data_IF_418403244473
#
_entry.id   IF_418403244473
#
_cell.length_a   1.000
_cell.length_b   1.000
_cell.length_c   1.000
_cell.angle_alpha   90.00
_cell.angle_beta   90.00
_cell.angle_gamma   90.00
#
_symmetry.space_group_name_H-M   'P 1'
#
loop_
_entity.id
_entity.type
_entity.pdbx_description
1 polymer ?
#
# COMPACT_ATOMS: atom_id res chain seq x y z
N UNK A 1 -36.95 44.50 0.99
CA UNK A 1 -35.87 44.55 1.55
C UNK A 1 -35.60 44.38 2.65
N UNK A 2 -34.54 42.99 3.04
CA UNK A 2 -33.27 43.06 2.67
C UNK A 2 -32.54 41.82 2.31
N UNK A 3 -32.31 41.01 1.45
CA UNK A 3 -31.61 39.53 1.55
C UNK A 3 -30.17 39.88 1.53
N UNK A 4 -29.48 39.09 2.63
CA UNK A 4 -28.40 39.24 3.05
C UNK A 4 -27.86 38.17 2.65
N UNK A 5 -27.05 38.46 0.99
CA UNK A 5 -25.88 38.04 0.08
C UNK A 5 -24.88 37.93 0.51
N UNK A 6 -24.33 37.43 1.46
CA UNK A 6 -23.08 37.54 1.62
C UNK A 6 -21.73 36.01 0.98
N UNK A 7 -22.35 36.16 -0.13
CA UNK A 7 -20.53 35.08 -0.45
C UNK A 7 -19.76 35.18 0.23
N UNK A 8 -18.92 34.04 0.31
CA UNK A 8 -17.34 34.79 0.43
C UNK A 8 -16.83 34.65 -0.87
N UNK A 9 -16.17 35.92 -1.44
CA UNK A 9 -15.48 35.92 -2.83
C UNK A 9 -14.36 34.75 -2.36
N UNK A 10 -14.32 33.83 -2.93
CA UNK A 10 -13.00 33.60 -2.70
C UNK A 10 -11.31 33.78 -3.71
N UNK A 11 -10.77 34.38 -2.41
CA UNK A 11 -9.45 34.96 -3.05
C UNK A 11 -8.75 33.91 -3.40
N UNK A 12 -8.32 33.50 -4.63
CA UNK A 12 -7.21 32.69 -5.32
C UNK A 12 -5.72 33.24 -4.96
N UNK A 13 -5.13 32.44 -3.62
CA UNK A 13 -3.80 33.08 -3.47
C UNK A 13 -2.60 32.68 -4.89
N UNK A 14 -2.96 33.48 -5.59
CA UNK A 14 -1.43 33.52 -7.07
C UNK A 14 -0.59 33.39 -6.39
N UNK A 15 0.23 32.14 -6.54
CA UNK A 15 1.78 31.49 -5.83
C UNK A 15 2.27 32.00 -7.27
N UNK A 16 3.71 32.38 -6.99
CA UNK A 16 4.50 32.46 -7.99
C UNK A 16 5.85 31.92 -7.64
N UNK A 17 6.16 30.91 -8.67
CA UNK A 17 7.40 30.13 -9.11
C UNK A 17 8.48 30.95 -8.60
N UNK A 18 9.74 30.46 -8.73
CA UNK A 18 11.27 31.16 -8.58
C UNK A 18 11.54 31.97 -9.58
N UNK A 19 10.67 31.54 -10.93
CA UNK A 19 10.57 32.34 -12.30
C UNK A 19 9.92 33.39 -12.18
N UNK A 20 8.96 33.90 -11.50
CA UNK A 20 7.49 34.80 -11.70
C UNK A 20 6.60 34.43 -12.49
N UNK A 21 6.17 33.11 -12.43
CA UNK A 21 4.87 32.51 -12.88
C UNK A 21 4.07 32.00 -12.07
N UNK A 22 2.99 32.70 -12.49
CA UNK A 22 1.77 32.74 -11.76
C UNK A 22 1.34 31.14 -11.64
N UNK A 23 1.52 30.08 -10.67
CA UNK A 23 0.77 28.83 -10.90
C UNK A 23 -0.60 28.93 -9.86
N UNK A 24 -1.65 28.33 -10.81
CA UNK A 24 -2.90 28.45 -10.65
C UNK A 24 -2.81 27.10 -9.61
N UNK A 25 -2.64 26.44 -8.50
CA UNK A 25 -3.28 25.29 -7.58
C UNK A 25 -4.36 25.17 -8.13
N UNK A 26 -5.00 24.07 -8.76
CA UNK A 26 -6.23 23.39 -8.48
C UNK A 26 -6.84 22.99 -7.27
N UNK A 27 -5.74 22.37 -6.38
CA UNK A 27 -6.40 22.17 -4.92
C UNK A 27 -7.14 23.26 -4.15
N UNK A 28 -8.02 23.18 -4.05
CA UNK A 28 -9.22 23.71 -3.33
C UNK A 28 -8.31 24.15 -1.91
N UNK A 29 -8.46 25.88 -1.88
CA UNK A 29 -8.55 26.19 -0.64
C UNK A 29 -9.02 25.61 0.91
N UNK A 30 -10.18 24.32 0.13
CA UNK A 30 -11.13 24.14 1.09
C UNK A 30 -10.38 23.23 2.25
N UNK A 31 -10.36 23.09 3.69
CA UNK A 31 -9.92 22.33 4.25
C UNK A 31 -10.32 20.39 3.99
N UNK A 32 -9.75 19.76 3.89
CA UNK A 32 -10.48 18.34 3.22
C UNK A 32 -11.18 18.13 4.11
N UNK A 33 -12.54 17.34 3.69
CA UNK A 33 -13.59 16.64 4.33
C UNK A 33 -13.33 15.01 4.15
N UNK A 34 -13.57 14.02 5.59
CA UNK A 34 -13.87 12.63 5.22
C UNK A 34 -14.44 12.30 4.29
N UNK A 35 -14.16 11.20 3.72
CA UNK A 35 -15.55 10.54 2.58
C UNK A 35 -16.53 10.61 3.31
N UNK A 36 -17.37 10.16 3.16
CA UNK A 36 -18.70 9.98 3.30
C UNK A 36 -19.24 8.44 2.67
N UNK A 37 -18.89 7.47 4.37
CA UNK A 37 -18.65 5.70 4.05
C UNK A 37 -19.70 5.94 3.32
N UNK A 38 -19.89 4.36 2.41
CA UNK A 38 -21.44 4.13 1.81
C UNK A 38 -22.23 4.72 1.31
N UNK A 39 -21.46 6.02 0.14
CA UNK A 39 -22.20 6.43 -0.34
C UNK A 39 -21.64 6.83 -1.80
N UNK A 40 -22.13 6.59 -2.57
CA UNK A 40 -21.11 6.98 -4.34
C UNK A 40 -20.70 8.33 -4.60
N UNK A 41 -19.39 8.27 -4.82
CA UNK A 41 -19.12 9.92 -5.06
C UNK A 41 -19.79 10.31 -6.11
N UNK A 42 -19.63 11.75 -6.56
CA UNK A 42 -20.04 12.39 -7.66
C UNK A 42 -19.01 12.48 -8.60
N UNK A 43 -19.79 12.03 -10.03
CA UNK A 43 -18.25 12.39 -11.15
C UNK A 43 -17.14 13.49 -11.03
N UNK A 44 -16.15 12.93 -10.91
CA UNK A 44 -14.71 13.48 -10.83
C UNK A 44 -14.10 14.03 -12.41
N UNK A 45 -14.14 15.47 -12.68
CA UNK A 45 -13.49 16.10 -13.38
C UNK A 45 -12.27 16.94 -13.47
N UNK A 46 -11.69 16.17 -14.19
CA UNK A 46 -10.10 17.19 -14.41
C UNK A 46 -10.30 17.16 -15.59
N UNK A 47 -9.78 18.51 -16.38
CA UNK A 47 -9.30 18.50 -17.94
C UNK A 47 -8.68 17.94 -18.35
N UNK A 48 -8.88 17.18 -19.46
CA UNK A 48 -7.90 16.43 -20.26
C UNK A 48 -6.35 17.14 -20.35
N UNK A 49 -5.42 16.56 -19.80
CA UNK A 49 -4.11 16.86 -19.87
C UNK A 49 -2.75 16.12 -19.42
N UNK A 50 -1.82 16.47 -19.39
CA UNK A 50 -0.70 15.86 -18.91
C UNK A 50 -0.75 16.52 -17.45
N UNK A 51 -0.21 16.02 -16.54
CA UNK A 51 -0.11 16.58 -15.03
C UNK A 51 1.67 15.93 -14.89
N UNK A 52 2.24 17.31 -14.22
CA UNK A 52 3.31 17.37 -13.66
C UNK A 52 3.38 16.31 -12.02
N UNK A 53 4.23 15.56 -12.28
CA UNK A 53 4.43 14.52 -10.90
C UNK A 53 5.48 14.11 -10.67
N UNK A 54 5.62 12.57 -9.84
CA UNK A 54 6.09 11.54 -9.72
C UNK A 54 5.55 10.42 -9.76
N UNK A 55 6.35 9.32 -10.20
CA UNK A 55 6.04 7.75 -10.38
C UNK A 55 7.25 7.48 -9.38
N UNK A 56 6.98 6.42 -8.46
CA UNK A 56 7.69 5.78 -7.61
C UNK A 56 7.42 4.00 -7.86
N UNK A 57 8.18 3.18 -7.44
CA UNK A 57 8.33 1.97 -7.61
C UNK A 57 8.43 1.55 -5.85
N UNK A 58 7.37 1.04 -5.14
CA UNK A 58 7.73 0.75 -3.92
C UNK A 58 7.64 -0.61 -3.77
N UNK A 59 8.22 -1.27 -2.12
CA UNK A 59 7.84 -2.94 -2.05
C UNK A 59 7.41 -2.62 -0.58
N UNK A 60 6.84 -3.39 0.10
CA UNK A 60 6.78 -3.63 1.51
C UNK A 60 7.56 -5.06 1.82
N UNK A 61 8.53 -5.11 3.32
CA UNK A 61 9.05 -6.17 3.36
C UNK A 61 8.45 -6.37 5.11
N UNK A 62 8.26 -7.56 5.71
CA UNK A 62 8.05 -8.04 6.99
C UNK A 62 9.51 -7.94 7.17
N UNK A 63 9.50 -7.64 8.38
CA UNK A 63 10.08 -7.28 9.58
C UNK A 63 10.68 -8.67 10.16
N UNK A 64 12.24 -8.87 10.07
CA UNK A 64 12.68 -9.64 11.11
C UNK A 64 12.50 -11.52 10.28
N UNK A 65 12.45 -11.21 9.08
CA UNK A 65 12.20 -12.44 8.31
C UNK A 65 13.69 -13.26 7.90
N UNK A 66 14.23 -14.30 8.89
CA UNK A 66 14.90 -15.20 8.58
C UNK A 66 15.22 -15.09 7.06
N UNK A 67 17.01 -15.12 7.04
CA UNK A 67 17.23 -15.53 5.40
C UNK A 67 16.98 -16.88 4.97
N UNK A 68 16.79 -17.55 3.93
CA UNK A 68 16.69 -18.49 3.13
C UNK A 68 18.10 -19.16 3.87
N UNK A 69 17.68 -20.92 3.83
CA UNK A 69 18.79 -21.52 4.32
C UNK A 69 20.15 -21.35 3.56
N UNK A 70 21.19 -21.46 3.72
CA UNK A 70 22.24 -21.91 2.77
C UNK A 70 22.75 -23.26 2.85
N UNK A 71 21.93 -24.70 2.56
CA UNK A 71 22.28 -25.70 2.45
C UNK A 71 22.28 -26.54 1.34
N UNK A 72 23.17 -27.44 1.47
CA UNK A 72 22.90 -28.05 0.13
C UNK A 72 21.69 -29.02 -0.43
N UNK A 73 20.91 -29.01 -1.88
CA UNK A 73 19.59 -29.04 -1.82
C UNK A 73 19.06 -28.39 -1.99
N UNK A 74 19.40 -26.85 -1.38
CA UNK A 74 18.39 -25.19 -1.15
C UNK A 74 19.03 -24.52 -2.87
N UNK A 75 17.50 -24.62 -3.97
CA UNK A 75 17.88 -23.97 -5.50
C UNK A 75 17.73 -22.56 -5.39
N UNK A 76 19.28 -21.76 -4.99
CA UNK A 76 19.04 -20.31 -5.10
C UNK A 76 18.32 -19.57 -6.23
N UNK A 77 18.57 -19.86 -7.50
CA UNK A 77 17.68 -19.76 -8.74
C UNK A 77 16.25 -19.28 -8.05
N UNK A 78 15.80 -20.80 -7.59
CA UNK A 78 14.21 -20.76 -7.47
C UNK A 78 13.83 -19.87 -6.60
N UNK A 79 14.83 -19.69 -5.48
CA UNK A 79 14.09 -18.87 -4.60
C UNK A 79 14.17 -17.36 -4.91
N UNK A 80 15.14 -17.00 -5.43
CA UNK A 80 15.26 -15.42 -6.07
C UNK A 80 14.00 -15.68 -6.80
N UNK A 81 13.45 -16.07 -7.84
CA UNK A 81 12.75 -16.31 -8.80
C UNK A 81 11.07 -16.53 -7.83
N UNK A 82 10.90 -16.78 -7.18
CA UNK A 82 10.36 -16.99 -6.26
C UNK A 82 9.95 -15.47 -5.44
N UNK A 83 10.30 -14.96 -4.28
CA UNK A 83 11.01 -14.05 -3.61
C UNK A 83 10.22 -12.75 -5.13
N UNK A 84 10.89 -12.59 -6.22
CA UNK A 84 10.49 -11.77 -7.22
C UNK A 84 9.33 -11.79 -7.41
N UNK A 85 8.46 -13.22 -7.32
CA UNK A 85 6.98 -13.50 -8.04
C UNK A 85 6.48 -12.75 -7.19
N UNK A 86 6.80 -13.09 -5.75
CA UNK A 86 5.60 -13.01 -4.29
C UNK A 86 6.48 -11.21 -4.26
N UNK A 87 6.98 -10.49 -3.92
CA UNK A 87 7.54 -9.16 -3.63
C UNK A 87 6.41 -8.24 -3.51
N UNK A 88 5.89 -7.57 -2.33
CA UNK A 88 5.03 -6.70 -2.49
C UNK A 88 5.14 -5.31 -2.71
N UNK A 89 4.90 -5.36 -4.28
CA UNK A 89 5.34 -4.37 -4.71
C UNK A 89 3.77 -3.58 -4.97
N UNK A 90 3.91 -2.08 -4.98
CA UNK A 90 3.51 -1.11 -5.38
C UNK A 90 4.12 -0.55 -7.36
N UNK A 91 2.80 0.16 -7.59
CA UNK A 91 3.38 1.17 -8.25
C UNK A 91 2.50 2.56 -8.19
N UNK A 92 3.62 3.78 -8.00
CA UNK A 92 2.63 5.22 -7.20
C UNK A 92 2.33 5.71 -8.45
N UNK A 93 1.51 7.25 -8.51
CA UNK A 93 1.87 8.09 -9.51
C UNK A 93 1.13 8.76 -8.57
N UNK A 94 1.57 10.51 -8.22
CA UNK A 94 1.74 10.98 -7.14
C UNK A 94 1.80 12.58 -7.94
N UNK A 95 0.23 13.11 -8.79
CA UNK A 95 0.10 14.21 -9.47
C UNK A 95 0.64 15.42 -8.72
N UNK A 96 1.35 16.68 -8.80
CA UNK A 96 1.30 18.00 -8.32
C UNK A 96 -0.03 18.14 -7.77
N UNK A 97 -0.76 17.91 -8.86
CA UNK A 97 -2.32 18.88 -8.71
C UNK A 97 -2.86 17.92 -7.56
N UNK A 98 -2.24 17.54 -6.50
CA UNK A 98 -3.08 17.20 -5.06
C UNK A 98 -3.67 15.68 -5.74
N UNK A 99 -3.58 14.64 -6.48
CA UNK A 99 -4.27 13.06 -6.59
C UNK A 99 -2.96 12.61 -7.07
N UNK A 100 -3.66 10.98 -6.04
CA UNK A 100 -2.62 9.88 -5.76
C UNK A 100 -3.16 8.86 -6.77
N UNK A 101 -2.64 7.58 -7.31
CA UNK A 101 -3.11 6.31 -7.51
C UNK A 101 -1.78 5.37 -7.55
N UNK A 102 -2.03 4.20 -6.50
CA UNK A 102 -1.36 2.64 -6.34
C UNK A 102 -1.86 1.84 -6.75
N UNK A 103 -0.96 1.74 -7.80
CA UNK A 103 -1.46 0.47 -8.24
C UNK A 103 -1.24 -0.57 -7.85
N UNK A 104 -1.42 -2.45 -7.27
CA UNK A 104 -0.84 -3.48 -6.60
C UNK A 104 -0.39 -4.38 -7.88
N UNK A 105 1.04 -4.31 -7.48
CA UNK A 105 1.12 -5.30 -8.93
C UNK A 105 2.03 -6.64 -8.87
N UNK A 106 1.66 -7.44 -7.16
CA UNK A 106 1.92 -8.35 -6.88
C UNK A 106 0.80 -9.38 -6.47
N UNK A 107 0.98 -10.42 -7.02
CA UNK A 107 -0.32 -11.64 -6.61
C UNK A 107 -0.31 -11.97 -5.18
N UNK A 108 1.13 -11.24 -4.47
CA UNK A 108 1.11 -11.77 -2.65
C UNK A 108 0.71 -10.70 -1.73
N UNK A 109 -0.16 -9.66 -2.65
CA UNK A 109 -0.90 -8.24 -2.10
C UNK A 109 -1.85 -9.17 -1.57
N UNK A 110 -2.68 -8.71 -0.24
CA UNK A 110 -3.55 -8.86 -0.17
C UNK A 110 -4.82 -8.30 -1.12
N UNK A 111 -5.00 -7.87 -2.18
CA UNK A 111 -5.35 -6.93 -3.23
C UNK A 111 -5.00 -7.82 -4.55
N UNK A 112 -5.81 -7.83 -5.20
CA UNK A 112 -5.22 -8.72 -6.52
C UNK A 112 -4.68 -7.70 -7.53
N UNK A 113 -3.55 -8.59 -8.00
CA UNK A 113 -2.76 -6.97 -9.16
C UNK A 113 -3.55 -6.97 -9.98
N UNK A 114 -3.63 -5.66 -9.93
CA UNK A 114 -4.75 -4.55 -11.18
C UNK A 114 -5.83 -3.50 -10.51
N UNK A 115 -5.79 -4.38 -8.97
CA UNK A 115 -6.50 -3.16 -8.01
C UNK A 115 -5.78 -2.00 -8.00
N UNK A 116 -6.83 -0.90 -7.53
CA UNK A 116 -5.73 0.47 -7.64
C UNK A 116 -6.60 1.12 -6.20
N UNK A 117 -6.00 1.69 -5.63
CA UNK A 117 -6.34 2.65 -4.46
C UNK A 117 -6.32 4.30 -5.23
N UNK A 118 -7.44 5.40 -5.09
CA UNK A 118 -6.72 6.59 -5.55
C UNK A 118 -7.54 7.72 -4.69
N UNK A 119 -6.46 8.57 -4.65
CA UNK A 119 -7.23 9.66 -3.47
C UNK A 119 -6.61 11.09 -4.49
N UNK A 120 -7.52 12.26 -3.68
CA UNK A 120 -7.84 13.66 -3.70
C UNK A 120 -6.81 14.09 -2.54
N UNK A 121 -7.08 15.61 -2.38
CA UNK A 121 -6.21 16.23 -1.82
C UNK A 121 -7.35 16.97 -0.72
N UNK A 122 -8.17 17.37 -1.62
CA UNK A 122 -9.75 18.04 -0.82
C UNK A 122 -10.57 16.69 0.07
N UNK A 123 -10.09 16.00 -0.05
CA UNK A 123 -10.96 14.63 1.00
C UNK A 123 -10.26 13.95 1.94
N UNK A 124 -10.24 13.14 2.59
CA UNK A 124 -9.64 12.19 3.56
C UNK A 124 -10.20 10.66 3.38
N UNK A 125 -9.54 10.33 3.11
CA UNK A 125 -9.62 8.81 2.76
C UNK A 125 -9.46 8.68 0.94
N UNK A 126 -9.73 7.20 0.29
CA UNK A 126 -9.26 6.71 -0.84
C UNK A 126 -10.67 5.74 -1.12
N UNK A 127 -10.79 5.93 -2.45
CA UNK A 127 -11.89 4.94 -3.37
C UNK A 127 -10.89 3.78 -3.88
N UNK A 128 -10.88 2.45 -3.29
CA UNK A 128 -10.74 1.17 -4.06
C UNK A 128 -10.98 0.92 -5.40
N UNK A 129 -10.58 0.67 -6.34
CA UNK A 129 -10.96 0.03 -7.21
C UNK A 129 -10.85 -1.15 -7.62
N UNK A 130 -11.08 -2.12 -8.50
CA UNK A 130 -11.59 -3.56 -9.28
C UNK A 130 -10.29 -3.74 -9.91
N UNK A 131 -9.50 -4.96 -10.59
CA UNK A 131 -8.86 -4.64 -11.39
C UNK A 131 -9.95 -4.34 -12.60
N UNK A 132 -9.49 -3.68 -13.74
CA UNK A 132 -10.29 -3.46 -14.91
C UNK A 132 -11.21 -1.88 -15.46
N UNK A 133 -10.80 -1.61 -13.79
CA UNK A 133 -11.38 -0.13 -13.33
C UNK A 133 -13.34 -0.01 -12.98
N UNK A 134 -13.55 -0.91 -13.27
CA UNK A 134 -15.66 -1.40 -13.94
C UNK A 134 -15.87 -1.26 -12.59
N UNK A 135 -15.62 -1.20 -11.12
CA UNK A 135 -16.53 -1.04 -9.61
C UNK A 135 -15.37 -0.39 -8.76
N UNK A 136 -15.79 0.51 -8.00
CA UNK A 136 -15.10 1.04 -6.80
C UNK A 136 -15.48 0.95 -5.55
N UNK A 137 -15.42 1.17 -4.88
CA UNK A 137 -15.96 1.24 -3.64
C UNK A 137 -14.76 2.31 -2.44
N UNK A 138 -15.85 3.42 -1.86
CA UNK A 138 -14.83 4.02 -1.19
C UNK A 138 -14.50 3.42 0.41
N UNK A 139 -13.48 3.98 0.80
CA UNK A 139 -12.52 3.79 2.05
C UNK A 139 -12.77 5.00 2.90
N UNK A 140 -13.71 4.67 4.13
CA UNK A 140 -13.15 5.55 5.04
C UNK A 140 -11.89 5.97 5.86
N UNK A 141 -11.24 6.91 6.04
CA UNK A 141 -10.54 7.44 6.93
C UNK A 141 -10.12 6.18 7.90
N UNK A 142 -8.70 5.61 8.13
CA UNK A 142 -8.85 4.30 8.97
C UNK A 142 -9.31 2.72 8.69
N UNK A 143 -9.44 2.80 7.23
CA UNK A 143 -9.20 1.46 7.18
C UNK A 143 -8.80 0.84 6.12
N UNK A 144 -7.35 1.80 6.04
CA UNK A 144 -6.37 0.98 5.03
C UNK A 144 -5.75 0.06 5.98
N UNK A 145 -5.79 -0.03 7.59
CA UNK A 145 -5.00 -1.08 8.04
C UNK A 145 -5.28 -2.04 8.06
N UNK A 146 -6.65 -2.19 8.03
CA UNK A 146 -7.49 -4.08 7.98
C UNK A 146 -7.73 -4.49 6.69
N UNK A 147 -7.72 -3.00 5.45
CA UNK A 147 -7.81 -3.84 3.89
C UNK A 147 -5.94 -4.49 3.62
N UNK A 148 -5.08 -3.84 4.02
CA UNK A 148 -3.92 -4.26 4.19
C UNK A 148 -3.56 -5.19 4.79
N UNK A 149 -4.00 -5.76 5.94
CA UNK A 149 -3.51 -6.33 7.08
C UNK A 149 -4.79 -7.43 6.95
N UNK A 150 -5.87 -7.30 6.43
CA UNK A 150 -6.69 -8.64 6.62
C UNK A 150 -7.74 -8.54 5.73
N UNK A 151 -7.50 -7.78 4.42
CA UNK A 151 -8.63 -7.97 3.62
C UNK A 151 -9.85 -7.44 4.84
N UNK A 152 -10.30 -6.66 4.99
CA UNK A 152 -11.61 -6.18 6.00
C UNK A 152 -11.68 -4.34 5.78
N UNK A 153 -12.64 -3.88 5.78
CA UNK A 153 -12.81 -2.10 5.39
C UNK A 153 -13.41 -2.25 7.33
N UNK A 154 -12.62 -2.21 8.00
CA UNK A 154 -13.12 -2.04 9.41
C UNK A 154 -12.58 -0.88 10.01
N UNK A 155 -13.06 -0.35 10.42
CA UNK A 155 -12.28 1.74 10.65
C UNK A 155 -11.59 1.48 12.49
N UNK A 156 -10.71 1.71 11.76
CA UNK A 156 -9.28 1.37 12.73
C UNK A 156 -9.47 2.95 13.30
N UNK A 157 -9.74 3.40 14.94
CA UNK A 157 -10.02 4.76 15.87
C UNK A 157 -8.66 5.50 15.17
N UNK A 158 -8.26 7.07 14.87
CA UNK A 158 -7.86 7.59 14.36
C UNK A 158 -7.41 8.38 15.73
N UNK A 159 -5.87 8.72 15.88
CA UNK A 159 -5.70 9.45 16.88
C UNK A 159 -4.85 10.43 16.39
N UNK A 160 -4.10 11.20 16.89
CA UNK A 160 -3.00 12.84 16.31
C UNK A 160 -1.71 12.45 16.54
N UNK A 161 -1.44 10.93 17.19
CA UNK A 161 -0.47 10.59 17.18
C UNK A 161 1.04 11.89 17.96
N UNK A 162 1.96 11.55 18.23
CA UNK A 162 3.54 12.49 18.37
C UNK A 162 4.86 11.85 17.50
N UNK A 163 4.58 13.42 16.97
CA UNK A 163 5.73 13.25 16.15
C UNK A 163 6.81 13.57 16.51
N UNK A 164 7.92 13.13 16.23
CA UNK A 164 9.45 13.34 16.94
C UNK A 164 10.26 13.67 16.10
N UNK A 165 11.34 14.66 15.15
CA UNK A 165 12.16 14.87 14.27
C UNK A 165 13.22 14.42 14.70
N UNK A 166 13.88 13.08 13.94
CA UNK A 166 15.11 12.54 14.53
C UNK A 166 15.98 13.13 13.68
N UNK A 167 15.92 13.82 12.95
CA UNK A 167 16.90 14.27 11.81
C UNK A 167 17.19 14.42 10.45
N UNK A 168 17.91 14.32 9.76
CA UNK A 168 17.67 14.37 8.30
C UNK A 168 18.73 13.37 7.53
N UNK A 169 19.26 13.15 6.20
CA UNK A 169 19.37 12.29 5.33
C UNK A 169 19.61 12.36 3.83
N UNK A 170 19.95 11.31 3.31
CA UNK A 170 19.52 10.95 2.07
C UNK A 170 19.05 9.60 1.53
N UNK A 171 18.14 9.83 0.33
CA UNK A 171 17.65 8.07 0.00
C UNK A 171 17.20 8.79 -1.68
N UNK A 172 17.28 7.50 -2.10
CA UNK A 172 17.74 7.92 -3.61
C UNK A 172 18.43 9.17 -3.92
N UNK A 173 19.12 9.61 -3.50
CA UNK A 173 19.60 10.88 -4.25
C UNK A 173 19.02 11.85 -3.90
N UNK A 174 18.02 11.63 -3.21
CA UNK A 174 17.12 13.05 -2.65
C UNK A 174 17.47 12.98 -0.85
N UNK A 175 17.79 14.56 -0.51
CA UNK A 175 17.54 14.96 0.79
C UNK A 175 16.39 15.02 1.17
N UNK A 176 16.17 13.51 2.66
CA UNK A 176 15.41 13.19 3.75
C UNK A 176 15.38 13.97 5.02
N UNK A 177 14.15 14.34 5.41
CA UNK A 177 14.01 14.29 6.86
C UNK A 177 13.62 13.15 7.60
N UNK A 178 14.03 12.88 8.86
CA UNK A 178 12.80 11.66 9.52
C UNK A 178 12.79 11.93 10.61
N UNK A 179 11.35 11.53 10.82
CA UNK A 179 11.20 11.56 11.79
C UNK A 179 10.05 10.34 12.62
N UNK A 180 9.68 10.20 14.02
CA UNK A 180 9.75 9.14 14.27
C UNK A 180 7.98 9.66 15.19
N UNK A 181 7.06 8.51 14.57
CA UNK A 181 5.70 8.99 14.84
C UNK A 181 5.36 7.82 16.24
N UNK A 182 4.90 7.89 17.00
CA UNK A 182 3.53 7.37 18.11
C UNK A 182 2.64 7.48 18.14
N UNK A 183 1.64 6.49 17.77
CA UNK A 183 0.49 6.00 18.24
C UNK A 183 0.28 4.83 19.03
N UNK A 184 -1.45 4.66 19.22
CA UNK A 184 -1.99 3.63 20.24
C UNK A 184 -1.54 2.16 19.14
N UNK A 185 -1.52 2.33 17.89
CA UNK A 185 -1.03 0.64 17.24
C UNK A 185 0.51 0.51 17.39
N UNK A 186 1.54 1.41 17.70
CA UNK A 186 2.62 1.41 17.97
C UNK A 186 3.44 2.64 17.12
N UNK A 187 4.86 1.99 16.63
CA UNK A 187 5.58 3.32 16.25
C UNK A 187 5.90 3.24 14.72
N UNK A 188 5.85 4.64 14.08
CA UNK A 188 6.63 4.50 12.67
C UNK A 188 8.41 5.29 12.46
N UNK A 189 8.73 5.40 11.87
CA UNK A 189 9.78 5.63 11.51
C UNK A 189 9.82 5.74 9.90
N UNK A 190 9.25 7.16 9.66
CA UNK A 190 9.37 7.51 8.24
C UNK A 190 10.65 8.65 7.58
N UNK A 191 11.33 8.66 6.62
CA UNK A 191 11.85 8.98 5.86
C UNK A 191 11.04 9.82 4.55
N UNK A 192 11.03 11.46 4.90
CA UNK A 192 10.52 12.12 3.81
C UNK A 192 11.10 13.10 3.10
N UNK A 193 11.14 12.73 1.61
CA UNK A 193 11.96 13.52 0.72
C UNK A 193 11.62 14.52 0.33
N UNK A 194 12.42 15.76 0.07
CA UNK A 194 12.20 17.02 -0.78
C UNK A 194 12.25 16.56 -1.84
N UNK A 195 10.54 16.92 -2.68
CA UNK A 195 10.23 16.35 -4.02
C UNK A 195 9.03 17.20 -4.39
N UNK A 196 9.79 18.88 -4.94
CA UNK A 196 8.25 19.80 -5.01
C UNK A 196 7.85 19.26 -5.98
N UNK A 197 8.29 18.65 -7.18
CA UNK A 197 7.26 17.95 -8.20
C UNK A 197 6.17 16.80 -7.80
N UNK A 198 5.91 16.66 -6.41
CA UNK A 198 5.30 15.83 -6.15
C UNK A 198 3.94 16.69 -5.43
N UNK A 199 4.29 17.86 -5.23
CA UNK A 199 3.58 19.08 -4.61
C UNK A 199 2.19 18.45 -3.82
N UNK A 200 0.89 18.71 -4.17
CA UNK A 200 -0.11 18.17 -3.04
C UNK A 200 -0.16 16.64 -3.19
N UNK A 201 0.07 15.98 -4.31
CA UNK A 201 0.26 14.60 -3.89
C UNK A 201 1.13 13.97 -3.14
N UNK A 202 1.97 14.11 -2.80
CA UNK A 202 2.99 13.71 -1.88
C UNK A 202 2.38 13.83 -0.71
N UNK A 203 1.67 14.37 0.30
CA UNK A 203 0.86 14.71 1.16
C UNK A 203 -0.20 13.55 0.98
N UNK A 204 -0.45 12.84 -0.13
CA UNK A 204 -2.01 11.49 -0.12
C UNK A 204 -1.05 10.14 0.51
N UNK A 205 0.56 10.45 -0.33
CA UNK A 205 0.97 8.71 0.12
C UNK A 205 1.37 9.08 1.92
N UNK A 206 1.74 9.81 1.94
CA UNK A 206 2.21 10.51 3.61
C UNK A 206 1.30 9.88 4.60
N UNK A 207 -0.42 10.83 4.49
CA UNK A 207 -1.48 10.33 5.11
C UNK A 207 -1.49 8.74 4.99
N UNK A 208 -1.65 8.07 3.69
CA UNK A 208 -2.24 6.78 3.65
C UNK A 208 -0.96 5.84 4.61
N UNK A 209 -0.02 6.59 4.40
CA UNK A 209 1.04 5.79 5.33
C UNK A 209 1.02 5.95 7.32
N UNK A 210 0.79 6.92 7.34
CA UNK A 210 0.40 7.66 8.83
C UNK A 210 -0.67 7.21 8.77
N UNK A 211 -2.30 6.50 8.45
CA UNK A 211 -3.18 5.86 8.52
C UNK A 211 -3.02 4.33 9.12
N UNK A 212 -1.81 3.64 8.10
CA UNK A 212 -1.82 2.52 8.78
C UNK A 212 -1.44 2.06 10.38
N UNK A 213 -0.72 3.10 10.63
CA UNK A 213 -0.46 3.43 11.71
C UNK A 213 -1.36 4.24 13.23
N UNK A 214 -2.68 4.50 12.69
CA UNK A 214 -3.78 4.95 13.75
C UNK A 214 -3.79 6.14 13.64
N UNK A 215 -2.67 7.19 13.11
CA UNK A 215 -2.75 8.36 13.17
C UNK A 215 -3.34 9.01 12.48
N UNK A 216 -4.17 10.15 12.49
CA UNK A 216 -5.07 11.34 11.92
C UNK A 216 -4.45 11.72 10.57
N UNK A 217 -4.87 11.78 9.34
CA UNK A 217 -4.85 12.18 8.24
C UNK A 217 -4.39 13.82 8.18
N UNK A 218 -4.94 14.48 9.13
CA UNK A 218 -4.78 16.03 9.62
C UNK A 218 -3.02 16.40 10.32
N UNK A 219 -2.56 15.07 10.11
CA UNK A 219 -1.04 14.92 10.64
C UNK A 219 -0.15 16.40 9.93
N UNK A 220 0.23 17.14 10.73
CA UNK A 220 1.45 17.98 10.03
C UNK A 220 2.44 17.87 9.72
N UNK A 221 3.10 16.68 9.65
CA UNK A 221 4.06 15.70 8.92
C UNK A 221 3.92 15.76 7.57
N UNK A 222 2.70 15.37 7.23
CA UNK A 222 2.28 15.50 5.65
C UNK A 222 2.00 16.65 5.04
N UNK A 223 3.57 17.58 4.35
CA UNK A 223 3.50 18.66 3.73
C UNK A 223 4.14 18.03 2.16
N UNK A 224 3.14 19.47 1.33
CA UNK A 224 3.30 19.15 0.01
C UNK A 224 4.76 19.38 -0.29
N UNK A 225 5.71 18.95 -1.32
CA UNK A 225 6.42 18.87 -1.65
C UNK A 225 7.22 17.85 -1.17
N UNK A 226 6.83 17.00 0.34
CA UNK A 226 7.27 15.87 0.65
C UNK A 226 6.61 14.45 -0.05
N UNK A 227 7.30 13.78 -0.31
CA UNK A 227 7.27 11.92 -0.48
C UNK A 227 8.17 11.24 0.54
N UNK A 228 7.36 10.40 1.28
CA UNK A 228 8.07 9.15 1.95
C UNK A 228 8.69 8.52 0.84
N UNK A 229 9.72 8.44 1.07
CA UNK A 229 10.76 6.64 0.50
C UNK A 229 10.96 5.76 1.18
N UNK A 230 10.59 6.00 2.56
CA UNK A 230 10.86 4.74 3.70
C UNK A 230 9.94 4.91 4.73
N UNK A 231 9.16 3.84 5.15
CA UNK A 231 8.79 3.43 6.42
C UNK A 231 8.67 2.33 7.22
N UNK A 232 8.98 2.72 8.82
CA UNK A 232 9.36 1.24 9.10
C UNK A 232 8.61 1.15 10.50
N UNK A 233 8.07 0.20 10.32
CA UNK A 233 6.64 0.05 11.29
C UNK A 233 6.63 -0.73 12.67
N UNK A 234 6.67 -0.93 13.58
CA UNK A 234 7.00 -1.51 15.07
C UNK A 234 5.67 -1.55 15.83
N UNK A 235 4.81 -3.01 15.80
CA UNK A 235 3.87 -2.70 16.39
C UNK A 235 3.71 -3.08 18.32
N UNK A 236 2.44 -2.58 18.12
CA UNK A 236 2.51 -2.92 20.18
C UNK A 236 3.31 -4.10 20.69
N UNK A 237 2.32 -5.23 19.81
CA UNK A 237 2.00 -6.61 19.79
C UNK A 237 3.59 -7.31 19.68
N UNK A 238 4.41 -6.59 18.87
CA UNK A 238 5.75 -7.47 18.38
C UNK A 238 5.10 -7.54 16.83
N UNK A 239 6.78 -7.58 16.04
CA UNK A 239 6.34 -8.05 14.80
C UNK A 239 6.68 -6.16 13.94
N UNK A 240 6.02 -5.91 12.73
CA UNK A 240 6.29 -4.65 12.00
C UNK A 240 6.79 -5.59 10.31
N UNK A 241 6.64 -4.36 9.58
CA UNK A 241 6.69 -4.32 8.22
C UNK A 241 7.57 -2.98 8.12
N UNK A 242 8.11 -2.64 6.73
CA UNK A 242 8.75 -1.16 6.08
C UNK A 242 8.08 -1.27 4.72
N UNK A 243 7.93 -0.22 4.51
CA UNK A 243 7.67 0.72 3.18
C UNK A 243 8.77 1.00 2.58
N UNK A 244 9.24 0.70 1.67
CA UNK A 244 10.54 1.00 0.98
C UNK A 244 10.16 1.38 -0.55
N UNK A 245 10.51 2.81 -0.84
CA UNK A 245 10.84 2.97 -2.22
C UNK A 245 12.16 2.75 -2.85
N UNK A 246 11.60 1.99 -3.95
CA UNK A 246 12.87 1.38 -4.97
C UNK A 246 13.19 2.32 -6.17
N UNK A 247 12.48 2.81 -6.39
CA UNK A 247 12.78 4.00 -7.51
C UNK A 247 11.77 5.25 -7.49
N UNK A 248 12.42 6.33 -7.75
CA UNK A 248 11.41 7.62 -8.01
C UNK A 248 12.07 8.36 -9.24
N UNK A 249 10.92 8.33 -9.67
CA UNK A 249 11.40 9.42 -11.25
C UNK A 249 10.52 10.19 -11.10
N UNK A 250 10.82 11.74 -11.78
CA UNK A 250 9.60 13.12 -12.14
C UNK A 250 9.32 12.77 -13.23
N UNK A 251 7.87 12.85 -13.57
CA UNK A 251 7.56 12.99 -14.48
C UNK A 251 6.23 14.39 -15.18
N UNK A 252 6.49 14.23 -16.38
CA UNK A 252 5.39 15.88 -17.00
C UNK A 252 4.31 14.79 -17.75
N UNK A 253 4.09 14.19 -17.86
CA UNK A 253 3.32 13.33 -18.78
C UNK A 253 2.56 12.13 -17.95
N UNK A 254 1.93 12.46 -17.09
CA UNK A 254 1.28 12.08 -16.23
C UNK A 254 -0.57 11.97 -16.68
N UNK A 255 -1.33 10.69 -17.18
CA UNK A 255 -2.70 11.24 -17.79
C UNK A 255 -3.59 11.51 -16.66
N UNK A 256 -4.07 13.08 -16.95
CA UNK A 256 -5.10 12.95 -15.86
C UNK A 256 -6.06 12.51 -15.77
N UNK A 257 -6.80 12.09 -16.86
CA UNK A 257 -8.13 10.97 -16.40
C UNK A 257 -7.61 9.64 -15.94
N UNK A 258 -5.92 9.11 -16.05
CA UNK A 258 -5.71 8.17 -14.69
C UNK A 258 -5.47 8.08 -13.16
N UNK A 259 -5.98 9.70 -13.15
CA UNK A 259 -6.16 10.12 -11.69
C UNK A 259 -6.97 10.61 -11.25
N UNK A 260 -8.58 10.06 -11.95
CA UNK A 260 -9.87 10.60 -11.20
C UNK A 260 -10.75 9.68 -10.13
N UNK A 261 -10.91 10.12 -9.44
CA UNK A 261 -11.50 9.42 -8.61
C UNK A 261 -12.84 10.20 -8.26
N UNK A 262 -13.81 8.98 -8.38
CA UNK A 262 -14.31 8.03 -9.44
C UNK A 262 -13.73 8.10 -10.66
N UNK A 263 -13.15 6.86 -11.30
CA UNK A 263 -12.45 6.63 -12.81
C UNK A 263 -14.57 6.87 -13.62
N UNK A 264 -14.63 7.81 -14.39
CA UNK A 264 -15.91 7.79 -15.46
C UNK A 264 -16.59 6.08 -15.38
N UNK A 265 -17.62 5.99 -15.48
CA UNK A 265 -18.15 4.82 -15.76
C UNK A 265 -17.98 3.64 -14.98
N UNK A 266 -17.65 4.05 -13.57
CA UNK A 266 -16.81 2.98 -12.45
C UNK A 266 -18.07 3.08 -11.64
N UNK A 267 -18.81 1.65 -11.46
CA UNK A 267 -19.81 1.29 -10.53
C UNK A 267 -19.23 1.76 -9.29
N UNK A 268 -20.60 2.21 -8.70
CA UNK A 268 -20.27 2.42 -7.09
C UNK A 268 -20.63 0.90 -6.39
N UNK A 269 -19.48 0.17 -5.58
CA UNK A 269 -20.02 -0.92 -4.64
C UNK A 269 -20.12 -0.37 -3.30
N UNK A 270 -21.49 -1.05 -2.57
CA UNK A 270 -21.25 -1.26 -0.88
C UNK A 270 -20.80 -1.92 -0.55
N UNK A 271 -20.80 -2.84 -0.56
CA UNK A 271 -19.94 -3.94 -0.28
C UNK A 271 -19.14 -5.02 -1.04
N UNK A 272 -17.90 -6.12 -0.53
CA UNK A 272 -16.93 -6.87 -1.18
C UNK A 272 -15.50 -6.12 -1.04
N UNK A 273 -15.19 -7.06 -1.75
CA UNK A 273 -13.83 -6.32 -2.21
C UNK A 273 -13.31 -7.10 -3.33
N UNK A 274 -12.26 -6.47 -4.25
CA UNK A 274 -11.36 -7.54 -5.20
C UNK A 274 -11.43 -8.66 -4.83
N UNK A 275 -11.67 -9.89 -5.65
CA UNK A 275 -11.61 -11.43 -5.54
C UNK A 275 -10.19 -11.74 -5.70
N UNK A 276 -9.45 -11.74 -4.53
CA UNK A 276 -8.16 -12.68 -4.81
C UNK A 276 -8.34 -13.83 -5.39
N UNK A 277 -7.36 -14.43 -5.88
CA UNK A 277 -6.93 -15.71 -6.65
C UNK A 277 -6.49 -16.58 -5.15
N UNK A 278 -7.35 -17.70 -4.58
CA UNK A 278 -7.23 -19.20 -4.04
C UNK A 278 -6.33 -18.49 -2.44
N UNK A 279 -5.65 -17.78 -2.66
CA UNK A 279 -4.80 -17.71 -1.16
C UNK A 279 -3.46 -17.83 -1.72
N UNK A 280 -3.07 -19.02 -2.00
CA UNK A 280 -1.54 -19.28 -2.85
C UNK A 280 -1.34 -18.82 -3.91
N UNK A 281 0.26 -18.24 -3.55
CA UNK A 281 0.83 -17.46 -4.46
C UNK A 281 1.84 -17.82 -5.55
N UNK A 282 1.81 -19.08 -5.30
CA UNK A 282 3.10 -20.03 -6.03
C UNK A 282 2.46 -20.83 -6.91
N UNK A 283 2.80 -21.20 -7.98
CA UNK A 283 2.54 -22.21 -8.51
C UNK A 283 3.25 -23.65 -8.47
N UNK A 284 2.75 -24.57 -8.60
CA UNK A 284 2.92 -26.19 -7.79
C UNK A 284 4.92 -25.93 -8.70
N UNK A 285 5.09 -25.80 -9.69
CA UNK A 285 6.17 -25.82 -10.25
C UNK A 285 7.47 -24.58 -9.95
N UNK A 286 7.01 -23.76 -9.28
CA UNK A 286 7.62 -22.47 -8.87
C UNK A 286 8.26 -23.18 -7.17
N UNK A 287 6.95 -23.46 -6.79
CA UNK A 287 7.26 -24.07 -5.10
C UNK A 287 8.32 -25.54 -5.22
N UNK A 288 8.50 -26.18 -6.29
CA UNK A 288 9.32 -27.24 -6.48
C UNK A 288 10.67 -26.95 -6.86
N UNK A 289 10.54 -25.95 -7.50
CA UNK A 289 12.11 -25.29 -7.93
C UNK A 289 12.66 -24.58 -6.92
N UNK A 290 12.41 -24.34 -5.55
CA UNK A 290 12.95 -23.57 -4.28
C UNK A 290 14.03 -24.85 -3.95
N UNK A 291 14.38 -26.25 -4.19
CA UNK A 291 15.33 -27.69 -4.03
C UNK A 291 15.39 -27.85 -5.44
N UNK A 292 16.83 -28.06 -4.90
CA UNK A 292 16.99 -28.81 -6.48
C UNK A 292 16.87 -30.24 -6.25
N UNK A 293 16.53 -30.78 -5.40
CA UNK A 293 16.01 -32.50 -5.12
C UNK A 293 15.56 -32.68 -4.19
N UNK A 294 14.84 -33.66 -4.05
CA UNK A 294 13.90 -33.90 -2.70
C UNK A 294 15.07 -34.92 -1.95
N UNK A 295 14.75 -35.11 -0.46
CA UNK A 295 15.53 -35.68 0.62
C UNK A 295 15.06 -37.24 0.39
N UNK A 296 15.77 -37.70 0.70
CA UNK A 296 15.07 -39.40 1.42
C UNK A 296 14.62 -39.28 2.67
N UNK A 297 13.45 -38.57 2.68
CA UNK A 297 13.20 -39.11 4.47
C UNK A 297 11.54 -40.03 4.47
N UNK A 298 11.95 -40.54 5.72
CA UNK A 298 10.64 -41.84 5.66
C UNK A 298 9.47 -40.86 5.43
N UNK A 299 8.09 -41.94 5.16
CA UNK A 299 6.92 -41.59 5.14
C UNK A 299 6.95 -40.86 6.54
N UNK A 300 5.57 -39.93 5.79
CA UNK A 300 4.63 -39.41 7.01
C UNK A 300 3.99 -40.10 8.00
N UNK A 301 4.34 -40.14 9.29
CA UNK A 301 3.56 -41.17 10.02
C UNK A 301 2.05 -40.60 10.35
N UNK A 302 1.70 -38.98 9.71
CA UNK A 302 0.47 -39.13 10.23
C UNK A 302 -0.41 -38.85 9.23
N UNK A 303 -1.94 -39.61 8.77
CA UNK A 303 -2.60 -40.12 8.35
C UNK A 303 -3.05 -39.34 7.38
N UNK A 304 -2.96 -37.98 8.57
CA UNK A 304 -3.39 -36.66 7.51
C UNK A 304 -3.11 -35.77 6.61
N UNK A 305 -1.47 -36.30 6.42
CA UNK A 305 -0.53 -35.29 5.95
C UNK A 305 -0.80 -35.97 4.23
N UNK A 306 -0.59 -34.46 3.50
CA UNK A 306 -0.84 -34.56 2.07
C UNK A 306 -0.13 -35.50 1.59
N UNK A 307 -0.12 -36.48 0.28
CA UNK A 307 0.76 -36.75 -0.32
C UNK A 307 1.96 -36.11 -1.17
N UNK A 308 1.42 -34.73 -1.27
CA UNK A 308 2.41 -33.57 -1.86
C UNK A 308 2.40 -32.19 -0.75
N UNK A 309 3.16 -31.63 -0.81
CA UNK A 309 3.60 -30.53 0.09
C UNK A 309 2.79 -30.49 1.39
N UNK A 310 1.96 -29.65 1.35
CA UNK A 310 1.50 -29.43 2.95
C UNK A 310 0.29 -28.61 2.99
N UNK A 311 -0.26 -28.79 4.34
CA UNK A 311 -1.47 -27.60 4.67
C UNK A 311 -1.47 -26.66 5.35
N UNK A 312 -1.22 -25.30 5.57
CA UNK A 312 -1.68 -24.43 6.10
C UNK A 312 -2.70 -23.98 6.73
N UNK A 313 -2.50 -24.15 8.05
CA UNK A 313 -3.96 -24.18 8.76
C UNK A 313 -4.07 -22.77 9.87
N UNK A 314 -4.65 -21.89 9.68
CA UNK A 314 -4.79 -20.87 10.44
C UNK A 314 -6.30 -21.02 12.01
N UNK A 315 -5.76 -21.11 12.52
CA UNK A 315 -7.04 -21.36 13.80
C UNK A 315 -7.17 -20.01 14.88
N UNK A 316 -6.78 -18.62 14.15
CA UNK A 316 -6.92 -17.72 14.74
C UNK A 316 -8.19 -17.02 13.87
N UNK A 317 -8.31 -15.78 14.47
CA UNK A 317 -9.72 -14.74 13.93
C UNK A 317 -8.75 -13.65 13.08
N UNK A 318 -7.53 -13.78 12.49
CA UNK A 318 -6.85 -12.59 11.51
C UNK A 318 -6.35 -13.66 10.81
N UNK A 319 -6.09 -12.72 9.52
CA UNK A 319 -5.20 -13.19 8.08
C UNK A 319 -4.12 -13.37 8.58
N UNK A 320 -3.29 -14.63 8.16
CA UNK A 320 -2.28 -15.22 8.29
C UNK A 320 -1.58 -15.33 7.10
N UNK A 321 -0.09 -15.14 7.04
CA UNK A 321 0.91 -15.28 5.34
C UNK A 321 1.97 -16.36 6.16
N UNK A 322 2.00 -17.43 5.09
CA UNK A 322 3.16 -18.57 5.94
C UNK A 322 4.02 -18.25 4.41
N UNK A 323 5.37 -18.11 5.38
CA UNK A 323 6.33 -17.84 4.40
C UNK A 323 7.30 -18.90 4.59
N UNK A 324 7.66 -19.46 3.53
CA UNK A 324 8.40 -21.16 3.14
C UNK A 324 9.65 -20.41 3.12
N UNK A 325 10.76 -20.52 3.66
CA UNK A 325 12.62 -20.00 3.34
C UNK A 325 12.61 -18.50 3.41
N UNK A 326 11.34 -17.86 4.05
CA UNK A 326 11.11 -16.41 3.62
C UNK A 326 10.54 -16.28 2.66
N UNK A 327 9.81 -16.87 1.65
CA UNK A 327 9.03 -16.39 0.69
C UNK A 327 7.45 -16.89 0.87
N UNK A 328 6.90 -15.76 0.77
CA UNK A 328 5.29 -15.49 0.99
C UNK A 328 4.86 -16.61 0.25
N UNK A 329 4.41 -18.11 0.98
CA UNK A 329 3.34 -19.35 -0.31
C UNK A 329 2.25 -18.88 -0.17
N UNK A 330 1.54 -18.71 0.96
CA UNK A 330 0.03 -18.61 1.20
C UNK A 330 -0.61 -17.51 2.12
N UNK A 331 -1.50 -17.25 2.22
CA UNK A 331 -2.35 -16.19 2.88
C UNK A 331 -3.48 -17.24 3.18
N UNK A 332 -3.61 -17.68 4.35
CA UNK A 332 -4.73 -18.32 5.06
C UNK A 332 -5.82 -17.48 5.68
N UNK A 333 -6.82 -17.62 5.50
CA UNK A 333 -7.97 -16.75 6.34
C UNK A 333 -8.41 -17.40 7.62
N UNK A 334 -8.80 -16.33 8.18
CA UNK A 334 -9.05 -16.79 9.85
C UNK A 334 -10.04 -18.21 9.82
N UNK A 335 -9.94 -18.56 10.29
CA UNK A 335 -10.37 -19.91 10.96
C UNK A 335 -10.54 -21.22 9.80
N UNK A 336 -9.39 -21.19 9.08
CA UNK A 336 -9.52 -21.84 7.88
C UNK A 336 -7.97 -22.24 7.81
N UNK A 337 -7.98 -23.33 6.54
CA UNK A 337 -7.09 -23.97 5.70
C UNK A 337 -6.58 -23.90 4.52
N UNK A 338 -5.48 -24.20 4.14
CA UNK A 338 -5.00 -24.24 2.44
C UNK A 338 -4.06 -25.13 2.23
N UNK A 339 -4.19 -25.85 1.34
CA UNK A 339 -3.39 -27.02 0.61
C UNK A 339 -2.60 -26.26 -0.03
N UNK A 340 -1.37 -26.37 0.25
CA UNK A 340 -0.45 -26.22 -0.89
C UNK A 340 0.33 -27.16 -1.38
N UNK A 341 0.65 -27.26 -2.74
CA UNK A 341 1.27 -28.50 -3.39
C UNK A 341 2.32 -27.71 -4.29
N UNK A 342 3.11 -29.05 -4.83
CA UNK A 342 4.38 -28.23 -5.54
C UNK A 342 6.05 -28.81 -4.45
N UNK A 343 5.87 -28.21 -2.88
CA UNK A 343 7.04 -27.75 -2.43
C UNK A 343 7.38 -29.70 -2.52
N UNK A 344 8.71 -29.80 -2.79
CA UNK A 344 9.50 -31.48 -2.76
C UNK A 344 9.76 -31.71 -1.05
N UNK A 345 10.02 -32.80 -1.02
CA UNK A 345 10.00 -33.23 0.12
C UNK A 345 11.62 -32.87 0.71
N UNK A 346 11.28 -31.81 1.87
CA UNK A 346 12.68 -31.33 2.13
C UNK A 346 12.71 -30.74 4.07
N UNK A 347 13.87 -30.13 4.49
CA UNK A 347 13.36 -29.21 5.53
C UNK A 347 13.52 -27.73 4.72
N UNK A 348 12.47 -26.99 5.75
CA UNK A 348 11.86 -26.32 5.39
C UNK A 348 12.04 -24.91 6.59
N UNK A 349 12.61 -23.56 6.34
CA UNK A 349 12.41 -22.87 7.64
C UNK A 349 10.88 -22.32 7.82
N UNK A 350 9.98 -22.08 8.09
CA UNK A 350 8.51 -21.37 8.15
C UNK A 350 7.84 -20.38 8.36
N UNK A 351 7.52 -19.29 9.10
CA UNK A 351 6.91 -18.48 9.40
C UNK A 351 5.33 -18.25 9.82
#
# INVERSE_FOLDING_TARGET
>A
DLLDASVPEASAKLVSDDYGRLVMSEASQQSPLPLPPATPLPEDTLSPRELPGMALEAAFRWRDVPQPPKAAGVATAGIQAALGATALTWKIELAETGRMRVQFTSRALPLPSGSELRARHDVHGEVLLWPGLTQYRVLPPGALRTLLGERRIDVTPLSAGSARPVGDGKRLDLDVRKVELHASLGALYIELARAPEAGDGGPLLCRALLEILGVDPKSPECVAGEVPLYASYAWQGGGGFSFEVTSAARRTDLVSTDMLMPPPSAAYAAAGLPSAQGGVFLTRDELAAIRTEALPMPASADPGAPGEGFVAVNQSDALFYLLVDGIPAVAVPPMSERYVSGPQRGLYVVQ
#
